data_IF_313870211818
#
_entry.id   IF_313870211818
#
_cell.length_a   1.000
_cell.length_b   1.000
_cell.length_c   1.000
_cell.angle_alpha   90.00
_cell.angle_beta   90.00
_cell.angle_gamma   90.00
#
_symmetry.space_group_name_H-M   'P 1'
#
loop_
_entity.id
_entity.type
_entity.pdbx_description
1 polymer ?
#
# COMPACT_ATOMS: atom_id res chain seq x y z
N UNK A 1 -2.52 21.06 14.63
CA UNK A 1 -2.09 22.11 13.83
C UNK A 1 -2.64 21.87 12.60
N UNK A 2 -2.71 22.80 11.60
CA UNK A 2 -2.97 22.69 10.08
C UNK A 2 -3.13 21.68 9.33
N UNK A 3 -2.14 20.43 9.86
CA UNK A 3 -2.53 19.41 9.54
C UNK A 3 -3.09 18.35 9.71
N UNK A 4 -3.69 18.33 10.92
CA UNK A 4 -5.00 17.49 11.61
C UNK A 4 -6.63 18.62 10.85
N UNK A 5 -6.18 19.54 10.89
CA UNK A 5 -7.31 20.35 9.88
C UNK A 5 -7.56 19.57 8.99
N UNK A 6 -6.65 19.92 7.89
CA UNK A 6 -6.51 19.51 6.97
C UNK A 6 -6.80 17.83 6.68
N UNK A 7 -6.43 16.60 7.49
CA UNK A 7 -6.97 15.38 7.37
C UNK A 7 -8.45 15.25 8.48
N UNK A 8 -9.02 16.22 8.94
CA UNK A 8 -10.11 15.84 9.21
C UNK A 8 -11.20 16.38 8.11
N UNK A 9 -10.82 17.45 7.34
CA UNK A 9 -11.42 18.09 6.28
C UNK A 9 -11.24 16.46 5.00
N UNK A 10 -10.05 16.34 5.08
CA UNK A 10 -10.24 14.78 4.16
C UNK A 10 -11.07 13.59 3.97
N UNK A 11 -11.35 13.08 5.47
CA UNK A 11 -12.11 12.31 6.25
C UNK A 11 -13.62 12.74 5.87
N UNK A 12 -14.31 13.87 5.99
CA UNK A 12 -15.44 14.84 6.51
C UNK A 12 -15.50 14.83 4.48
N UNK A 13 -15.22 15.44 3.95
CA UNK A 13 -15.00 15.70 1.99
C UNK A 13 -15.09 13.73 1.45
N UNK A 14 -14.19 12.98 1.83
CA UNK A 14 -14.12 11.28 1.24
C UNK A 14 -15.48 10.47 1.86
N UNK A 15 -15.88 10.89 2.53
CA UNK A 15 -17.55 10.30 3.29
C UNK A 15 -18.30 11.06 2.58
N UNK A 16 -18.58 11.79 1.95
CA UNK A 16 -19.64 13.02 1.11
C UNK A 16 -19.54 12.52 -0.04
N UNK A 17 -18.34 12.31 -0.42
CA UNK A 17 -18.01 11.77 -2.01
C UNK A 17 -18.73 10.38 -2.51
N UNK A 18 -18.78 9.71 -1.35
CA UNK A 18 -18.94 8.16 -1.32
C UNK A 18 -20.42 7.91 -1.55
N UNK A 19 -21.32 8.95 -1.33
CA UNK A 19 -22.71 8.53 -1.73
C UNK A 19 -23.40 9.25 -3.03
N UNK A 20 -23.09 10.12 -3.32
CA UNK A 20 -23.25 10.46 -5.11
C UNK A 20 -22.40 9.34 -5.87
N UNK A 21 -20.72 8.71 -5.89
CA UNK A 21 -20.52 7.81 -6.34
C UNK A 21 -21.37 6.68 -6.48
N UNK A 22 -21.65 6.33 -5.57
CA UNK A 22 -22.67 4.68 -4.95
C UNK A 22 -23.97 5.41 -6.53
N UNK A 23 -24.70 6.32 -6.32
CA UNK A 23 -25.98 6.79 -6.99
C UNK A 23 -25.44 6.79 -8.39
N UNK A 24 -24.19 7.12 -8.91
CA UNK A 24 -23.78 7.37 -9.88
C UNK A 24 -23.52 5.46 -10.89
N UNK A 25 -22.96 5.19 -9.80
CA UNK A 25 -22.76 3.69 -10.43
C UNK A 25 -24.12 2.46 -10.32
N UNK A 26 -25.34 3.18 -9.29
CA UNK A 26 -26.28 2.66 -9.30
C UNK A 26 -27.31 2.92 -10.51
N UNK A 27 -27.52 4.12 -10.74
CA UNK A 27 -27.97 4.29 -12.31
C UNK A 27 -27.36 4.27 -13.37
N UNK A 28 -26.53 4.01 -13.15
CA UNK A 28 -25.47 3.10 -15.04
C UNK A 28 -25.68 1.53 -15.18
N UNK A 29 -25.59 1.14 -14.05
CA UNK A 29 -25.81 -0.60 -13.50
C UNK A 29 -27.60 -0.53 -13.97
N UNK A 30 -28.31 0.23 -13.51
CA UNK A 30 -29.48 -0.12 -13.94
C UNK A 30 -30.13 0.29 -15.34
N UNK A 31 -28.94 1.48 -15.98
CA UNK A 31 -29.49 1.15 -17.09
C UNK A 31 -28.75 0.13 -17.93
N UNK A 32 -28.36 -0.55 -18.04
CA UNK A 32 -27.02 -1.36 -18.74
C UNK A 32 -28.53 -2.53 -18.55
N UNK A 33 -29.29 -2.97 -17.19
CA UNK A 33 -29.55 -4.07 -16.94
C UNK A 33 -31.47 -3.99 -17.45
N UNK A 34 -31.69 -2.54 -17.59
CA UNK A 34 -33.16 -2.12 -18.28
C UNK A 34 -33.30 -1.91 -19.39
N UNK A 35 -32.07 -2.12 -20.46
CA UNK A 35 -31.56 -1.79 -21.99
C UNK A 35 -30.46 -2.96 -22.38
N UNK A 36 -30.51 -4.28 -21.96
CA UNK A 36 -29.85 -5.10 -22.57
C UNK A 36 -29.24 -5.05 -23.94
N UNK A 37 -30.31 -4.18 -24.89
CA UNK A 37 -29.51 -4.31 -26.06
C UNK A 37 -28.53 -2.59 -26.24
N UNK A 38 -28.70 -2.10 -24.88
CA UNK A 38 -27.34 -1.03 -25.41
C UNK A 38 -26.16 -1.19 -25.73
N UNK A 39 -25.77 -1.89 -26.54
CA UNK A 39 -24.70 -2.61 -27.31
C UNK A 39 -24.40 -1.38 -28.12
N UNK A 40 -22.42 -1.20 -28.78
CA UNK A 40 -21.93 -0.76 -29.05
C UNK A 40 -21.14 0.59 -28.27
N UNK A 41 -21.39 2.03 -28.95
CA UNK A 41 -21.20 3.37 -28.16
C UNK A 41 -21.26 3.94 -26.68
N UNK A 42 -23.04 3.58 -26.97
CA UNK A 42 -23.43 3.47 -25.25
C UNK A 42 -22.98 2.76 -24.37
N UNK A 43 -23.45 1.53 -24.27
CA UNK A 43 -22.95 0.43 -23.61
C UNK A 43 -21.19 0.55 -23.35
N UNK A 44 -20.44 0.77 -24.02
CA UNK A 44 -19.10 1.54 -23.77
C UNK A 44 -18.57 2.84 -23.02
N UNK A 45 -19.34 3.64 -23.07
CA UNK A 45 -19.78 5.38 -22.15
C UNK A 45 -19.94 4.32 -20.95
N UNK A 46 -21.45 3.60 -20.71
CA UNK A 46 -21.32 3.21 -18.99
C UNK A 46 -20.67 2.83 -18.57
N UNK A 47 -20.08 1.37 -18.85
CA UNK A 47 -19.10 0.74 -18.54
C UNK A 47 -18.26 1.83 -18.18
N UNK A 48 -17.26 2.92 -18.85
CA UNK A 48 -16.53 3.76 -18.49
C UNK A 48 -16.67 4.76 -16.95
N UNK A 49 -18.01 4.87 -17.80
CA UNK A 49 -18.56 6.08 -16.25
C UNK A 49 -18.63 4.73 -15.08
N UNK A 50 -18.81 3.79 -14.97
CA UNK A 50 -19.08 2.89 -13.31
C UNK A 50 -17.58 2.34 -13.13
N UNK A 51 -16.50 2.26 -14.70
CA UNK A 51 -15.41 2.08 -14.23
C UNK A 51 -14.26 3.15 -13.13
N UNK A 52 -14.74 4.62 -14.39
CA UNK A 52 -14.32 5.78 -13.06
C UNK A 52 -14.87 5.86 -12.02
N UNK A 53 -16.05 5.39 -11.51
CA UNK A 53 -16.77 5.80 -10.12
C UNK A 53 -16.34 4.89 -9.36
N UNK A 54 -16.06 3.71 -9.75
CA UNK A 54 -15.59 2.45 -8.97
C UNK A 54 -14.16 3.63 -8.56
N UNK A 55 -13.10 3.79 -9.45
CA UNK A 55 -11.90 3.68 -9.38
C UNK A 55 -11.69 5.42 -8.21
N UNK A 56 -13.18 6.05 -8.30
CA UNK A 56 -12.99 7.30 -7.63
C UNK A 56 -13.42 6.70 -5.79
N UNK A 57 -14.24 6.33 -5.99
CA UNK A 57 -14.38 5.24 -4.42
C UNK A 57 -13.28 4.66 -3.91
N UNK A 58 -12.37 4.02 -4.49
CA UNK A 58 -11.41 3.13 -3.84
C UNK A 58 -10.11 4.35 -3.69
N UNK A 59 -10.17 5.45 -4.42
CA UNK A 59 -9.58 6.51 -4.21
C UNK A 59 -9.57 6.94 -2.58
N UNK A 60 -11.31 7.51 -2.32
CA UNK A 60 -11.97 7.47 -1.65
C UNK A 60 -11.32 6.47 -0.10
N UNK A 61 -11.74 5.37 -0.21
CA UNK A 61 -11.24 4.56 0.53
C UNK A 61 -9.75 4.62 1.04
N UNK A 62 -8.97 4.81 0.25
CA UNK A 62 -7.42 4.95 0.65
C UNK A 62 -7.14 6.20 1.35
N UNK A 63 -7.70 7.32 0.88
CA UNK A 63 -7.67 8.51 1.60
C UNK A 63 -8.35 8.20 3.06
N UNK A 64 -9.47 7.49 3.17
CA UNK A 64 -9.98 7.39 4.83
C UNK A 64 -8.81 7.05 5.71
N UNK A 65 -8.28 5.39 4.93
CA UNK A 65 -7.37 4.62 5.57
C UNK A 65 -5.78 5.45 5.72
N UNK A 66 -5.89 6.59 5.07
CA UNK A 66 -4.14 7.47 5.62
C UNK A 66 -4.45 7.98 7.01
N UNK A 67 -5.90 8.31 6.66
CA UNK A 67 -6.45 9.52 7.82
C UNK A 67 -6.65 8.82 9.25
N UNK A 68 -7.14 7.15 8.98
CA UNK A 68 -7.68 6.82 10.19
C UNK A 68 -6.04 6.48 11.10
N UNK A 69 -4.83 6.33 9.69
CA UNK A 69 -3.30 5.85 10.28
C UNK A 69 -2.75 6.86 11.12
N UNK A 70 -3.62 8.09 10.40
CA UNK A 70 -2.92 9.96 11.69
C UNK A 70 -3.15 9.89 12.11
N UNK A 71 -4.59 9.11 12.99
CA UNK A 71 -4.68 9.63 14.85
C UNK A 71 -4.91 8.40 15.95
N UNK A 72 -5.20 9.17 16.92
CA UNK A 72 -4.86 8.11 17.93
C UNK A 72 -3.05 8.14 18.72
N UNK A 73 -3.40 7.28 19.94
CA UNK A 73 -1.74 7.29 20.46
C UNK A 73 -1.21 6.44 19.76
N UNK A 74 0.10 5.76 19.80
CA UNK A 74 0.83 5.23 19.42
C UNK A 74 1.11 4.23 20.67
N UNK A 75 0.35 2.98 20.40
CA UNK A 75 0.37 2.05 21.79
C UNK A 75 1.43 0.93 21.52
N UNK A 76 2.77 1.24 21.92
CA UNK A 76 3.50 0.71 21.58
C UNK A 76 4.74 -0.70 22.69
N UNK A 77 4.28 -1.69 22.17
CA UNK A 77 4.33 -3.01 22.76
C UNK A 77 5.37 -4.17 21.82
N UNK A 78 5.99 -4.89 22.67
CA UNK A 78 6.72 -5.87 21.88
C UNK A 78 5.96 -6.50 20.50
N UNK A 79 6.69 -6.16 19.56
CA UNK A 79 6.09 -6.80 18.13
C UNK A 79 7.08 -7.83 17.45
N UNK A 80 6.56 -9.41 17.39
CA UNK A 80 7.07 -10.45 16.39
C UNK A 80 7.02 -9.90 14.87
N UNK A 81 8.43 -8.90 14.44
CA UNK A 81 8.46 -8.87 12.55
C UNK A 81 8.28 -9.75 12.14
N UNK A 82 9.15 -10.88 12.29
CA UNK A 82 9.40 -12.20 11.88
C UNK A 82 8.06 -12.71 11.78
N UNK A 83 7.04 -13.20 12.73
CA UNK A 83 5.82 -13.59 12.69
C UNK A 83 4.27 -13.37 11.75
N UNK A 84 4.48 -11.93 11.38
CA UNK A 84 3.79 -11.08 10.98
C UNK A 84 4.46 -10.82 10.00
N UNK A 85 5.36 -10.94 9.33
CA UNK A 85 5.95 -11.10 7.99
C UNK A 85 5.77 -12.10 7.35
N UNK A 86 5.54 -13.45 8.02
CA UNK A 86 5.45 -14.87 7.44
C UNK A 86 4.00 -14.82 7.68
N UNK A 87 3.70 -14.89 8.48
CA UNK A 87 2.21 -15.13 8.18
C UNK A 87 1.11 -14.24 6.85
N UNK A 88 1.80 -13.18 6.50
CA UNK A 88 1.30 -11.85 5.27
C UNK A 88 1.76 -13.11 4.29
N UNK A 89 2.77 -13.31 4.01
CA UNK A 89 3.19 -14.17 3.20
C UNK A 89 3.07 -15.20 2.92
N UNK A 90 2.15 -15.97 3.85
CA UNK A 90 1.67 -17.06 3.72
C UNK A 90 -0.18 -16.95 3.19
N UNK A 91 -0.31 -15.99 3.56
CA UNK A 91 -2.21 -15.76 3.21
C UNK A 91 -2.00 -15.04 1.39
N UNK A 92 -0.86 -14.38 1.36
CA UNK A 92 -0.93 -13.77 -0.17
C UNK A 92 -0.32 -15.25 -1.16
N UNK A 93 0.35 -15.73 -0.62
CA UNK A 93 0.75 -17.38 -1.50
C UNK A 93 -1.02 -18.37 -1.78
N UNK A 94 -1.44 -18.24 -0.47
CA UNK A 94 -2.20 -19.06 -0.13
C UNK A 94 -4.20 -17.80 -1.36
N UNK A 95 -3.79 -16.69 -1.75
CA UNK A 95 -4.62 -16.40 -2.09
C UNK A 95 -4.32 -16.29 -4.22
N UNK A 96 -2.97 -16.88 -3.89
CA UNK A 96 -2.32 -16.63 -5.10
C UNK A 96 -2.02 -18.40 -5.55
N UNK A 97 -2.15 -19.44 -5.68
CA UNK A 97 -1.75 -20.19 -5.87
C UNK A 97 -1.16 -21.29 -6.88
N UNK A 98 -1.89 -20.27 -7.96
CA UNK A 98 -0.74 -20.23 -9.47
C UNK A 98 0.58 -19.87 -9.34
N UNK A 99 1.31 -18.88 -8.80
CA UNK A 99 1.89 -18.37 -8.72
C UNK A 99 3.33 -18.94 -7.47
N UNK A 100 3.97 -18.88 -8.13
CA UNK A 100 5.57 -19.27 -7.11
C UNK A 100 6.36 -18.21 -6.86
N UNK A 101 6.83 -18.15 -4.93
CA UNK A 101 7.38 -16.71 -4.78
C UNK A 101 8.16 -17.39 -3.53
N UNK A 102 9.24 -17.36 -4.01
CA UNK A 102 10.61 -17.73 -2.75
C UNK A 102 10.48 -16.46 -1.74
N UNK A 103 10.06 -16.72 -0.28
CA UNK A 103 10.83 -15.60 0.04
C UNK A 103 11.52 -16.14 1.39
N UNK A 104 12.42 -15.40 2.16
CA UNK A 104 13.11 -15.29 3.32
C UNK A 104 12.84 -14.19 4.54
N UNK A 105 12.58 -15.01 5.69
CA UNK A 105 12.30 -13.95 6.84
C UNK A 105 13.17 -14.18 7.74
N UNK A 106 14.22 -13.17 8.48
CA UNK A 106 14.96 -13.23 9.27
C UNK A 106 14.28 -13.51 10.38
N UNK A 107 14.83 -14.78 11.39
CA UNK A 107 14.44 -14.65 12.35
C UNK A 107 14.23 -13.93 13.55
N UNK A 108 13.55 -13.78 14.61
CA UNK A 108 13.58 -13.55 15.70
C UNK A 108 13.28 -11.22 15.18
N UNK A 109 13.03 -11.05 14.44
CA UNK A 109 12.95 -9.60 14.44
C UNK A 109 12.11 -9.05 15.26
N UNK A 110 12.42 -8.33 16.10
CA UNK A 110 11.02 -8.27 17.50
C UNK A 110 12.12 -6.29 17.38
N UNK A 111 10.29 -5.63 17.25
CA UNK A 111 10.52 -4.14 17.37
C UNK A 111 9.41 -3.41 18.81
N UNK A 112 9.25 -2.28 19.25
CA UNK A 112 8.79 -1.55 20.10
C UNK A 112 7.93 -0.94 18.96
N UNK A 113 6.63 -1.40 18.98
CA UNK A 113 5.61 -0.77 18.09
C UNK A 113 4.12 -0.83 18.37
N UNK A 114 3.35 -0.52 18.02
CA UNK A 114 1.86 -0.78 18.14
C UNK A 114 1.06 -1.75 16.75
N UNK A 115 0.97 -2.57 17.53
CA UNK A 115 0.46 -3.67 16.53
C UNK A 115 -0.01 -3.73 15.23
N UNK A 116 -0.92 -2.96 15.45
CA UNK A 116 -2.39 -2.79 14.68
C UNK A 116 -1.58 -1.94 13.39
N UNK A 117 -0.58 -1.07 13.30
CA UNK A 117 0.00 -0.18 12.66
C UNK A 117 1.38 -1.05 12.13
N UNK A 118 1.67 -1.73 12.65
CA UNK A 118 2.85 -2.40 12.31
C UNK A 118 2.03 -3.89 10.74
N UNK A 119 0.88 -4.01 11.54
CA UNK A 119 0.56 -4.73 10.69
C UNK A 119 0.41 -4.17 9.01
N UNK A 120 -0.37 -3.29 9.10
CA UNK A 120 -0.94 -2.56 8.15
C UNK A 120 0.42 -1.71 7.41
N UNK A 121 1.69 -1.61 7.44
CA UNK A 121 2.97 -1.19 7.36
C UNK A 121 3.25 -2.41 6.64
N UNK A 122 3.63 -3.85 6.98
CA UNK A 122 3.70 -4.64 6.34
C UNK A 122 2.89 -5.14 5.32
N UNK A 123 1.83 -4.89 5.64
CA UNK A 123 0.45 -5.39 4.25
C UNK A 123 1.67 -4.68 3.24
N UNK A 124 1.56 -3.58 3.58
CA UNK A 124 1.71 -2.44 2.37
C UNK A 124 3.14 -2.61 1.29
N UNK A 125 3.76 -2.95 2.08
CA UNK A 125 5.32 -3.16 1.76
C UNK A 125 5.46 -4.89 1.38
N UNK A 126 4.85 -5.73 1.87
CA UNK A 126 4.65 -7.22 1.42
C UNK A 126 3.98 -6.88 0.04
N UNK A 127 2.52 -6.59 0.22
CA UNK A 127 1.31 -6.56 -1.57
C UNK A 127 2.41 -5.85 -2.31
N UNK A 128 3.14 -4.91 -1.99
CA UNK A 128 3.76 -4.03 -3.13
C UNK A 128 5.41 -5.57 -3.95
N UNK A 129 5.97 -6.06 -2.66
CA UNK A 129 6.96 -6.64 -3.45
C UNK A 129 6.59 -7.77 -3.98
N UNK A 130 5.23 -8.64 -3.69
CA UNK A 130 4.50 -9.79 -4.57
C UNK A 130 3.67 -9.23 -5.51
N UNK A 131 2.99 -7.93 -5.63
CA UNK A 131 2.43 -7.31 -7.30
C UNK A 131 4.01 -7.01 -7.80
N UNK A 132 5.21 -6.22 -7.38
CA UNK A 132 6.10 -6.16 -8.37
C UNK A 132 6.88 -7.20 -9.16
N UNK A 133 6.87 -8.19 -8.54
CA UNK A 133 7.53 -9.45 -8.72
C UNK A 133 7.01 -10.42 -9.66
N UNK A 134 5.43 -10.07 -9.87
CA UNK A 134 4.90 -10.75 -11.23
C UNK A 134 5.24 -11.45 -12.47
N UNK A 135 6.27 -10.19 -12.51
CA UNK A 135 6.81 -10.78 -13.85
C UNK A 135 8.18 -11.11 -13.92
N UNK A 136 8.60 -11.72 -12.56
CA UNK A 136 9.72 -12.37 -12.28
C UNK A 136 10.13 -13.61 -12.56
N UNK A 137 10.99 -13.98 -13.75
CA UNK A 137 10.57 -15.80 -13.95
C UNK A 137 11.29 -16.13 -12.41
N UNK A 138 11.74 -15.84 -11.45
CA UNK A 138 12.50 -16.39 -10.68
C UNK A 138 11.72 -15.68 -9.01
N UNK A 139 10.76 -15.48 -8.71
CA UNK A 139 10.26 -14.41 -7.52
C UNK A 139 10.88 -14.61 -6.27
N UNK A 140 11.57 -13.36 -5.78
CA UNK A 140 12.39 -13.83 -4.45
C UNK A 140 11.86 -12.16 -3.58
N UNK A 141 11.50 -12.36 -2.62
CA UNK A 141 11.58 -11.80 -1.57
C UNK A 141 11.78 -12.19 0.00
N UNK A 142 12.28 -10.42 0.51
CA UNK A 142 12.81 -10.91 1.40
C UNK A 142 12.85 -9.95 2.78
N UNK A 143 12.80 -10.45 3.90
CA UNK A 143 12.69 -9.59 5.20
C UNK A 143 13.53 -9.86 5.91
N UNK A 144 14.73 -8.59 6.62
CA UNK A 144 15.58 -9.01 7.22
C UNK A 144 16.17 -7.59 7.79
N UNK A 145 16.45 -7.32 8.91
CA UNK A 145 17.42 -6.70 9.21
C UNK A 145 19.03 -6.17 9.19
N UNK A 146 19.22 -4.76 9.33
CA UNK A 146 20.45 -4.18 8.96
C UNK A 146 20.48 -2.77 9.92
N UNK A 147 22.29 -3.22 10.60
CA UNK A 147 22.12 -1.56 11.09
C UNK A 147 22.87 -1.00 10.17
N UNK A 148 22.70 0.46 10.49
CA UNK A 148 23.18 1.23 9.85
C UNK A 148 23.48 3.04 10.43
N UNK A 149 24.08 3.00 10.27
CA UNK A 149 24.19 4.77 11.25
C UNK A 149 23.92 4.85 12.72
N UNK A 150 24.05 3.48 13.68
CA UNK A 150 23.77 3.17 14.62
C UNK A 150 22.32 2.80 14.54
N UNK A 151 21.62 2.44 13.95
CA UNK A 151 20.20 2.74 13.89
C UNK A 151 19.96 0.91 13.35
N UNK A 152 18.96 0.37 13.92
CA UNK A 152 18.30 -0.69 12.97
C UNK A 152 17.32 -0.88 12.23
N UNK A 153 17.74 -1.20 10.65
CA UNK A 153 16.54 -0.60 9.90
C UNK A 153 16.29 -1.90 9.34
N UNK A 154 14.88 -2.36 9.66
CA UNK A 154 13.89 -3.12 8.75
C UNK A 154 13.68 -3.05 7.70
N UNK A 155 13.88 -3.83 6.87
CA UNK A 155 13.96 -4.01 5.30
C UNK A 155 12.88 -4.83 4.93
N UNK A 156 12.26 -4.35 3.90
CA UNK A 156 11.88 -5.52 2.58
C UNK A 156 12.55 -5.02 1.08
N UNK A 157 12.54 -6.45 0.46
CA UNK A 157 13.28 -6.43 -0.51
C UNK A 157 12.80 -7.50 -1.30
N UNK A 158 12.73 -6.88 -2.72
CA UNK A 158 12.62 -7.97 -3.56
C UNK A 158 13.04 -8.11 -5.15
N UNK A 159 12.94 -9.07 -6.30
CA UNK A 159 14.16 -8.97 -7.56
C UNK A 159 12.72 -8.68 -8.40
N UNK A 160 12.22 -7.92 -8.26
CA UNK A 160 10.86 -7.48 -9.20
C UNK A 160 11.29 -6.08 -10.43
N UNK A 161 9.84 -5.63 -10.32
CA UNK A 161 10.03 -4.48 -11.33
C UNK A 161 11.35 -3.50 -10.86
N UNK A 162 11.73 -3.10 -9.96
CA UNK A 162 12.40 -1.96 -9.54
C UNK A 162 11.67 -0.99 -9.60
N UNK A 163 12.48 0.20 -9.80
CA UNK A 163 12.29 1.71 -10.42
C UNK A 163 13.37 2.72 -10.31
N UNK A 164 13.62 3.86 -11.29
CA UNK A 164 14.22 4.90 -11.00
C UNK A 164 14.49 5.84 -10.42
N UNK A 165 15.62 5.96 -9.14
CA UNK A 165 15.94 6.32 -8.13
C UNK A 165 15.62 7.99 -8.49
N UNK A 166 15.84 8.60 -9.94
CA UNK A 166 15.44 9.66 -9.89
C UNK A 166 14.28 10.36 -9.59
N UNK A 167 13.50 9.38 -9.58
CA UNK A 167 11.94 9.37 -9.11
C UNK A 167 11.53 8.66 -8.44
N UNK A 168 12.80 8.80 -7.03
CA UNK A 168 12.53 8.29 -5.73
C UNK A 168 11.77 9.31 -4.67
N UNK A 169 12.12 10.57 -4.67
CA UNK A 169 11.24 11.65 -4.13
C UNK A 169 10.12 11.64 -4.28
N UNK A 170 9.25 10.85 -5.33
CA UNK A 170 7.86 11.12 -5.77
C UNK A 170 7.30 9.47 -4.86
N UNK A 171 7.94 8.91 -4.46
CA UNK A 171 7.76 6.90 -4.05
C UNK A 171 6.62 7.02 -2.82
N UNK A 172 7.16 8.34 -2.14
CA UNK A 172 5.94 8.30 -0.79
C UNK A 172 4.71 9.29 -0.57
N UNK A 173 4.70 9.69 -1.69
CA UNK A 173 3.72 10.51 -2.04
C UNK A 173 2.15 9.80 -2.78
N UNK A 174 1.12 10.44 -1.74
CA UNK A 174 0.01 9.87 -2.04
C UNK A 174 -0.57 10.01 -3.14
N UNK A 175 -0.83 8.91 -4.09
CA UNK A 175 -1.43 8.69 -5.62
C UNK A 175 -0.29 9.22 -6.68
N UNK A 176 0.89 8.96 -6.05
CA UNK A 176 2.45 8.58 -7.22
C UNK A 176 1.80 7.50 -7.57
N UNK A 177 2.49 7.12 -8.54
CA UNK A 177 2.51 6.08 -8.85
C UNK A 177 4.15 5.69 -10.51
N UNK A 178 4.91 5.06 -10.10
CA UNK A 178 6.36 5.29 -11.08
C UNK A 178 5.91 4.23 -12.37
N UNK A 179 5.31 2.95 -11.99
CA UNK A 179 5.13 2.44 -13.14
C UNK A 179 3.47 2.57 -13.98
N UNK A 180 3.43 2.44 -15.53
CA UNK A 180 1.76 2.73 -15.72
C UNK A 180 0.91 1.79 -15.40
N UNK A 181 -0.48 2.15 -15.63
CA UNK A 181 -1.55 1.59 -14.54
C UNK A 181 -1.83 0.50 -15.12
N UNK A 182 -1.43 -0.09 -16.30
CA UNK A 182 -1.33 -1.11 -17.28
C UNK A 182 -0.74 -2.37 -16.64
N UNK A 183 0.68 -1.99 -16.61
CA UNK A 183 1.66 -3.06 -16.16
C UNK A 183 1.48 -2.91 -14.65
N UNK A 184 0.99 -2.22 -13.53
CA UNK A 184 0.69 -3.11 -12.65
C UNK A 184 -0.41 -1.99 -11.47
N UNK A 185 -1.36 -3.08 -11.06
CA UNK A 185 -2.87 -2.66 -10.33
C UNK A 185 -2.32 -1.72 -9.24
N UNK A 186 -3.29 -0.52 -8.75
CA UNK A 186 -3.11 -0.14 -7.24
C UNK A 186 -3.30 1.69 -7.48
N UNK A 187 -3.44 2.29 -6.33
CA UNK A 187 -3.78 3.45 -5.93
C UNK A 187 -2.81 4.79 -5.89
N UNK A 188 -1.71 3.83 -5.71
CA UNK A 188 -0.46 4.55 -5.42
C UNK A 188 -0.45 5.12 -3.94
N UNK A 189 -1.10 4.73 -2.53
CA UNK A 189 -1.64 5.09 -1.55
C UNK A 189 -0.31 4.07 -0.25
N UNK A 190 -0.33 3.00 -0.91
CA UNK A 190 0.62 2.06 -0.06
C UNK A 190 1.54 2.23 0.87
N UNK A 191 2.61 2.81 0.06
CA UNK A 191 3.97 3.61 0.27
C UNK A 191 3.71 4.90 1.03
N UNK A 192 2.53 5.75 0.81
CA UNK A 192 2.27 7.06 2.13
C UNK A 192 1.74 6.64 3.29
N UNK A 193 1.17 5.36 3.12
CA UNK A 193 0.29 4.89 4.09
C UNK A 193 1.81 3.88 5.16
N UNK A 194 2.61 3.59 4.56
CA UNK A 194 3.36 2.68 5.01
C UNK A 194 4.66 4.12 6.05
N UNK A 195 4.74 5.28 5.03
CA UNK A 195 5.75 6.81 5.40
C UNK A 195 5.09 6.83 6.57
N UNK A 196 3.66 7.35 6.95
CA UNK A 196 3.14 7.53 7.83
C UNK A 196 2.98 6.99 8.93
N UNK A 197 2.89 5.72 8.97
CA UNK A 197 3.12 5.12 10.30
C UNK A 197 4.14 5.42 11.10
N UNK A 198 5.36 5.14 10.07
CA UNK A 198 6.48 4.67 10.47
C UNK A 198 6.85 6.53 11.35
N UNK A 199 6.05 7.77 10.32
CA UNK A 199 6.86 8.85 11.05
C UNK A 199 6.02 8.74 12.23
N UNK A 200 4.79 8.30 12.61
CA UNK A 200 4.38 8.25 14.01
C UNK A 200 4.85 7.56 15.16
N UNK A 201 5.58 6.79 15.10
CA UNK A 201 6.48 5.97 15.65
C UNK A 201 7.95 6.65 15.66
N UNK A 202 8.22 7.82 15.25
CA UNK A 202 9.39 8.88 14.94
C UNK A 202 10.22 8.26 14.43
N UNK A 203 10.21 7.45 13.64
CA UNK A 203 11.21 6.65 12.24
C UNK A 203 11.31 7.47 11.08
N UNK A 204 12.09 7.06 10.45
CA UNK A 204 12.29 7.16 8.63
C UNK A 204 12.15 6.26 8.22
N UNK A 205 11.85 6.11 6.95
CA UNK A 205 11.61 5.44 5.85
C UNK A 205 12.58 5.79 4.83
N UNK A 206 13.48 4.72 3.99
CA UNK A 206 14.00 5.25 2.99
C UNK A 206 13.70 3.65 1.81
N UNK A 207 13.75 3.96 0.57
CA UNK A 207 13.91 3.38 -0.89
C UNK A 207 15.38 3.13 -1.67
N UNK A 208 15.40 1.87 -2.24
CA UNK A 208 16.49 1.81 -3.03
C UNK A 208 16.25 0.88 -4.01
N UNK A 209 16.07 1.23 -5.14
CA UNK A 209 15.53 0.16 -6.25
C UNK A 209 16.47 0.52 -7.57
N UNK A 210 16.61 -0.26 -8.40
CA UNK A 210 16.60 -0.43 -9.65
C UNK A 210 16.29 -0.94 -11.25
N UNK A 211 15.46 -0.38 -11.96
CA UNK A 211 14.54 -0.99 -13.01
C UNK A 211 15.27 -2.64 -13.75
N UNK A 212 14.16 -3.18 -12.93
CA UNK A 212 14.35 -4.80 -13.93
C UNK A 212 15.01 -5.43 -12.47
N UNK A 213 15.71 -5.00 -11.75
CA UNK A 213 16.13 -5.76 -10.58
C UNK A 213 15.66 -5.38 -9.07
N UNK A 214 14.75 -4.86 -8.88
CA UNK A 214 14.36 -5.09 -7.44
C UNK A 214 14.21 -4.12 -7.01
N UNK A 215 13.42 -3.86 -5.51
CA UNK A 215 13.67 -3.08 -4.94
C UNK A 215 13.89 -2.95 -3.19
N UNK A 216 14.31 -2.29 -2.51
CA UNK A 216 14.19 -2.86 -1.18
C UNK A 216 13.60 -1.64 -0.77
N UNK A 217 12.84 -1.51 0.68
CA UNK A 217 12.11 -0.61 1.53
C UNK A 217 12.74 -0.58 2.43
N UNK A 218 13.11 0.19 3.69
CA UNK A 218 13.79 -0.26 4.94
C UNK A 218 12.89 1.22 5.87
N UNK A 219 12.68 1.02 6.81
CA UNK A 219 12.49 1.84 7.73
C UNK A 219 13.16 1.88 9.43
N UNK A 220 13.12 2.69 9.80
CA UNK A 220 13.77 2.37 11.49
C UNK A 220 12.45 2.77 12.40
N UNK A 221 12.28 2.42 13.76
CA UNK A 221 11.28 2.44 14.56
C UNK A 221 12.18 2.72 15.86
N UNK A 222 12.81 4.22 16.32
CA UNK A 222 13.64 4.62 17.36
C UNK A 222 12.58 3.94 18.80
N UNK A 223 13.54 2.95 19.67
CA UNK A 223 12.99 2.47 20.95
C UNK A 223 12.28 3.77 21.59
N UNK A 224 11.03 3.95 21.60
CA UNK A 224 10.26 4.99 22.76
C UNK A 224 11.36 5.70 23.99
N UNK A 225 11.64 6.85 23.31
CA UNK A 225 12.35 7.73 25.08
C UNK A 225 10.95 7.62 25.46
N UNK A 226 11.48 6.98 26.80
CA UNK A 226 11.21 7.06 28.11
C UNK A 226 10.96 8.70 28.49
#
# INVERSE_FOLDING_TARGET
>A
GAYDDLESYSYAVAHDLRSPLRIINGFAQALLEDHPSLGGASGGHLQRIMGASKKMGELIDGLLKLSQYARGEVQRVPVNLSGVATRQLEELAAADPGRQVHWTVEPNLQLQADPALIEALMQNLLHNAWKYTAEAADAHIRVFSQDADGLRHYCVSDNGAGFDMSRAGKLFQPFQRLHPPHEFAGLGIGLATARRIVQRHGGSMRAEGTPGQGATFCFTLPDGVE
#
